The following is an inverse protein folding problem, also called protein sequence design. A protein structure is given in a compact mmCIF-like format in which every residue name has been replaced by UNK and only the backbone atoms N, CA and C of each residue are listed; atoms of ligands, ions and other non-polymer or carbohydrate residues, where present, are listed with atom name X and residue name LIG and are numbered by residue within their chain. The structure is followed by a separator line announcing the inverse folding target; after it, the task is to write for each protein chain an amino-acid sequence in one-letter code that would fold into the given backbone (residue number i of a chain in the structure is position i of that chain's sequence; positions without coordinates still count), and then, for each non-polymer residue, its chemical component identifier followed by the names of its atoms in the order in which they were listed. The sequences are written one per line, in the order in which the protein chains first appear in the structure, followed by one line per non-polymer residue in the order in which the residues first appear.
data_IF_879272602212
#
_entry.id   IF_879272602212
#
_cell.length_a   1.000
_cell.length_b   1.000
_cell.length_c   1.000
_cell.angle_alpha   90.00
_cell.angle_beta   90.00
_cell.angle_gamma   90.00
#
_symmetry.space_group_name_H-M   'P 1'
#
loop_
_entity.id
_entity.type
_entity.pdbx_description
1 polymer ?
#
# COMPACT_ATOMS: atom_id res chain seq x y z
N UNK A 1 -9.90 12.78 5.86
CA UNK A 1 -10.33 12.06 4.83
C UNK A 1 -11.03 10.96 5.03
N UNK A 2 -12.12 10.44 4.68
CA UNK A 2 -12.80 9.13 4.47
C UNK A 2 -12.55 8.45 3.46
N UNK A 3 -12.05 7.27 3.57
CA UNK A 3 -11.13 6.52 2.60
C UNK A 3 -12.92 5.75 2.18
N UNK A 4 -13.70 5.39 2.72
CA UNK A 4 -14.93 4.13 2.74
C UNK A 4 -15.52 5.18 1.19
N UNK A 5 -15.47 6.53 1.10
CA UNK A 5 -16.20 6.94 -0.26
C UNK A 5 -14.82 7.53 -1.16
N UNK A 6 -13.97 7.89 -0.30
CA UNK A 6 -12.84 8.31 -2.19
C UNK A 6 -12.10 7.09 -3.16
N UNK A 7 -11.66 6.38 -1.96
CA UNK A 7 -10.85 5.02 -2.88
C UNK A 7 -12.04 4.36 -3.66
N UNK A 8 -13.43 4.66 -3.74
CA UNK A 8 -14.57 3.52 -4.59
C UNK A 8 -14.65 5.12 -5.73
N UNK A 9 -14.51 5.76 -5.72
CA UNK A 9 -14.47 6.78 -6.94
C UNK A 9 -13.63 6.71 -8.05
N UNK A 10 -13.98 6.78 -9.43
CA UNK A 10 -12.83 6.74 -10.88
C UNK A 10 -12.24 7.31 -10.53
N UNK A 11 -12.26 8.46 -10.14
CA UNK A 11 -11.30 9.71 -9.77
C UNK A 11 -9.64 9.58 -8.96
N UNK A 12 -9.79 8.69 -7.91
CA UNK A 12 -8.72 8.04 -6.73
C UNK A 12 -7.66 8.35 -7.55
N UNK A 13 -7.06 7.54 -8.20
CA UNK A 13 -5.65 6.96 -8.88
C UNK A 13 -5.48 8.77 -9.35
N UNK A 14 -6.25 9.60 -10.42
CA UNK A 14 -5.90 10.73 -10.60
C UNK A 14 -5.93 11.60 -9.41
N UNK A 15 -6.27 11.64 -8.30
CA UNK A 15 -6.13 12.33 -7.23
C UNK A 15 -4.97 12.13 -6.21
N UNK A 16 -4.65 10.97 -6.62
CA UNK A 16 -3.06 10.51 -5.66
C UNK A 16 -2.07 11.46 -6.34
N UNK A 17 -2.67 11.25 -8.25
CA UNK A 17 -0.82 11.80 -8.97
C UNK A 17 -1.10 13.68 -8.36
N UNK A 18 -2.05 14.14 -8.48
CA UNK A 18 -2.60 15.07 -8.43
C UNK A 18 -2.26 15.87 -7.23
N UNK A 19 -2.43 15.14 -5.87
CA UNK A 19 -1.95 15.85 -5.02
C UNK A 19 -0.76 15.47 -4.07
N UNK A 20 0.07 14.47 -4.81
CA UNK A 20 1.38 14.28 -4.66
C UNK A 20 2.26 14.84 -4.41
N UNK A 21 1.99 15.93 -5.40
CA UNK A 21 3.16 17.51 -5.97
C UNK A 21 2.75 18.34 -5.20
N UNK A 22 1.58 18.37 -3.75
CA UNK A 22 1.47 19.95 -3.24
C UNK A 22 2.23 20.33 -2.29
N UNK A 23 2.12 21.32 -2.59
CA UNK A 23 2.93 22.33 -1.41
C UNK A 23 2.58 22.43 0.15
N UNK A 24 1.01 22.30 -0.06
CA UNK A 24 0.46 21.71 1.28
C UNK A 24 0.30 20.58 1.66
N UNK A 25 0.95 20.52 3.10
CA UNK A 25 1.34 19.42 3.96
C UNK A 25 -0.09 18.36 3.93
N UNK A 26 -0.71 18.91 4.13
CA UNK A 26 -2.29 17.94 4.74
C UNK A 26 -2.65 17.48 3.19
N UNK A 27 -2.75 17.92 2.09
CA UNK A 27 -3.14 17.38 0.97
C UNK A 27 -1.93 16.34 0.27
N UNK A 28 -0.62 17.01 0.22
CA UNK A 28 0.24 15.91 0.12
C UNK A 28 -0.19 14.63 0.88
N UNK A 29 0.04 14.99 2.43
CA UNK A 29 -0.25 13.82 2.98
C UNK A 29 -1.55 12.97 2.74
N UNK A 30 -2.70 13.53 2.07
CA UNK A 30 -3.78 12.69 2.16
C UNK A 30 -3.60 11.95 0.56
N UNK A 31 -2.72 12.47 -0.54
CA UNK A 31 -2.28 11.52 -1.68
C UNK A 31 -1.91 9.60 -1.14
N UNK A 32 -0.90 10.28 -0.23
CA UNK A 32 0.02 9.09 0.29
C UNK A 32 -1.32 7.60 0.83
N UNK A 33 -1.81 8.75 1.71
CA UNK A 33 -2.77 7.92 2.84
C UNK A 33 -4.05 7.27 1.35
N UNK A 34 -4.67 8.03 0.09
CA UNK A 34 -5.35 7.89 -0.49
C UNK A 34 -4.69 6.38 -1.32
N UNK A 35 -3.53 6.08 -1.78
CA UNK A 35 -2.49 5.41 -2.00
C UNK A 35 -2.60 4.18 -1.54
N UNK A 36 -2.35 4.42 -0.02
CA UNK A 36 -2.36 3.41 1.28
C UNK A 36 -3.87 2.65 1.21
N UNK A 37 -5.09 3.51 1.12
CA UNK A 37 -6.30 2.69 1.13
C UNK A 37 -6.65 2.10 -0.44
N UNK A 38 -6.33 2.73 -1.51
CA UNK A 38 -5.96 1.93 -2.71
C UNK A 38 -5.50 0.85 -2.64
N UNK A 39 -4.11 0.25 -1.96
CA UNK A 39 -3.78 -1.18 -1.68
C UNK A 39 -4.06 -2.07 -0.90
N UNK A 40 -5.08 -1.50 0.02
CA UNK A 40 -6.23 -2.37 0.67
C UNK A 40 -7.61 -2.94 -0.02
N UNK A 41 -8.12 -1.22 -0.65
CA UNK A 41 -9.12 -1.63 -1.39
C UNK A 41 -9.58 -2.10 -2.54
N UNK A 42 -8.82 -1.42 -3.44
CA UNK A 42 -8.85 -1.49 -4.94
C UNK A 42 -8.54 -2.69 -5.21
N UNK A 43 -9.17 -3.86 -5.42
CA UNK A 43 -9.01 -4.91 -5.88
C UNK A 43 -9.53 -5.23 -7.40
N UNK A 44 -9.62 -4.34 -8.00
CA UNK A 44 -9.70 -4.66 -9.31
C UNK A 44 -8.21 -3.95 -9.90
N UNK A 45 -7.51 -3.63 -9.44
CA UNK A 45 -6.58 -2.76 -10.33
C UNK A 45 -5.64 -3.85 -10.39
N UNK A 46 -4.53 -3.80 -11.23
CA UNK A 46 -3.51 -4.83 -11.66
C UNK A 46 -2.38 -3.97 -11.08
N UNK A 47 -1.38 -4.43 -10.95
CA UNK A 47 0.12 -4.28 -10.30
C UNK A 47 0.53 -2.68 -11.26
N UNK A 48 0.35 -2.03 -12.24
CA UNK A 48 0.66 -0.97 -12.91
C UNK A 48 0.49 0.16 -12.16
N UNK A 49 -0.76 0.50 -11.76
CA UNK A 49 -0.80 1.51 -11.22
C UNK A 49 -0.03 1.91 -9.52
N UNK A 50 0.09 0.58 -8.89
CA UNK A 50 1.00 0.32 -7.98
C UNK A 50 2.12 1.14 -8.67
N UNK A 51 3.05 0.33 -9.25
CA UNK A 51 4.20 0.85 -9.41
C UNK A 51 4.50 2.02 -9.87
N UNK A 52 3.46 2.86 -10.71
CA UNK A 52 3.32 4.19 -10.60
C UNK A 52 3.33 4.83 -9.23
N UNK A 53 2.79 4.50 -8.21
CA UNK A 53 2.51 4.73 -7.11
C UNK A 53 4.00 5.01 -6.16
N UNK A 54 4.97 3.83 -6.54
CA UNK A 54 5.95 3.69 -6.06
C UNK A 54 6.85 4.78 -6.27
N UNK A 55 6.60 4.80 -7.74
CA UNK A 55 7.68 6.52 -8.29
C UNK A 55 7.14 7.59 -7.54
N UNK A 56 6.14 7.87 -7.04
CA UNK A 56 5.66 9.26 -6.30
C UNK A 56 5.92 9.19 -4.55
N UNK A 57 5.85 7.71 -4.47
CA UNK A 57 6.72 7.57 -2.97
C UNK A 57 8.21 7.94 -2.87
N UNK A 58 9.16 7.81 -4.10
CA UNK A 58 10.68 8.22 -4.29
C UNK A 58 10.59 9.22 -4.47
N UNK A 59 9.63 10.35 -4.84
CA UNK A 59 9.67 11.50 -5.41
C UNK A 59 9.37 12.57 -3.88
N UNK A 60 8.50 11.72 -3.14
CA UNK A 60 8.26 12.68 -1.68
C UNK A 60 9.35 11.84 -0.64
N UNK A 61 10.19 11.01 -0.98
CA UNK A 61 10.91 10.46 -0.02
C UNK A 61 11.99 11.10 1.15
N UNK A 62 12.28 12.69 0.42
CA UNK A 62 12.75 13.39 1.30
C UNK A 62 12.31 14.58 1.98
N UNK A 63 10.96 14.72 1.70
CA UNK A 63 9.69 15.37 2.72
C UNK A 63 9.86 15.36 3.93
N UNK A 64 11.02 16.23 4.88
CA UNK A 64 10.83 16.18 6.33
C UNK A 64 9.30 16.01 7.41
N UNK A 65 8.23 16.76 6.37
CA UNK A 65 6.75 16.96 7.24
C UNK A 65 7.24 15.51 8.13
N UNK A 66 6.09 15.49 9.04
CA UNK A 66 6.38 14.44 9.98
C UNK A 66 5.12 13.64 9.23
N UNK A 67 4.10 14.08 9.25
CA UNK A 67 2.45 13.44 8.76
C UNK A 67 2.73 12.83 6.63
N UNK A 68 3.66 13.73 6.48
CA UNK A 68 4.39 12.89 5.35
C UNK A 68 4.32 12.40 4.95
N UNK A 69 6.06 12.12 5.39
CA UNK A 69 6.85 11.24 6.37
C UNK A 69 6.13 9.73 6.44
N UNK A 70 5.71 10.12 7.60
CA UNK A 70 4.60 8.99 7.93
C UNK A 70 3.66 8.20 6.78
N UNK A 71 2.95 9.17 6.12
CA UNK A 71 2.12 8.35 4.85
C UNK A 71 2.96 8.02 3.84
N UNK A 72 4.06 8.44 3.46
CA UNK A 72 4.86 7.92 2.30
C UNK A 72 5.29 6.59 2.91
N UNK A 73 6.01 5.98 3.89
CA UNK A 73 6.72 5.25 4.52
C UNK A 73 4.71 4.39 4.78
N UNK A 74 4.16 4.41 5.21
CA UNK A 74 2.28 3.58 5.31
C UNK A 74 2.13 3.06 4.22
N UNK A 75 2.18 4.08 2.70
CA UNK A 75 1.82 3.72 1.41
C UNK A 75 2.94 2.68 1.22
N UNK A 76 4.06 2.61 1.20
CA UNK A 76 5.27 2.03 0.40
C UNK A 76 4.55 0.43 0.74
N UNK A 77 4.58 0.41 2.30
CA UNK A 77 4.80 -1.03 3.24
C UNK A 77 3.37 -1.81 2.59
N UNK A 78 2.78 -1.11 2.59
CA UNK A 78 1.40 -1.33 1.95
C UNK A 78 1.05 -1.59 0.59
N UNK A 79 1.67 -1.18 -0.57
CA UNK A 79 1.73 -1.73 -1.44
C UNK A 79 2.92 -2.78 -1.49
N UNK A 80 4.05 -3.67 -0.93
CA UNK A 80 4.62 -4.18 -0.68
C UNK A 80 3.77 -5.20 -0.17
N UNK A 81 2.69 -5.22 0.77
CA UNK A 81 2.04 -6.20 1.30
C UNK A 81 0.94 -6.95 0.11
N UNK A 82 0.59 -6.03 -0.83
CA UNK A 82 -0.43 -6.54 -1.60
C UNK A 82 -0.02 -7.99 -2.72
N UNK A 83 1.05 -8.45 -3.10
CA UNK A 83 1.40 -9.46 -3.51
C UNK A 83 2.77 -9.75 -4.38
N UNK A 84 3.20 -10.47 -4.47
CA UNK A 84 4.35 -10.89 -4.89
C UNK A 84 5.44 -9.86 -5.77
N UNK A 85 5.00 -9.37 -6.64
CA UNK A 85 5.39 -8.84 -7.85
C UNK A 85 5.61 -7.17 -7.06
N UNK A 86 4.62 -6.84 -6.43
CA UNK A 86 4.80 -5.55 -6.07
C UNK A 86 5.82 -5.64 -4.53
N UNK A 87 5.81 -6.65 -4.13
CA UNK A 87 6.66 -6.95 -2.80
C UNK A 87 8.09 -6.61 -3.65
N UNK A 88 8.57 -7.33 -4.50
CA UNK A 88 9.70 -7.01 -4.93
C UNK A 88 9.91 -6.01 -5.44
N UNK A 89 8.88 -4.92 -6.18
CA UNK A 89 9.42 -3.76 -6.15
C UNK A 89 9.54 -2.86 -5.16
N UNK A 90 8.33 -2.33 -4.24
CA UNK A 90 8.74 -1.87 -2.56
C UNK A 90 9.82 -1.94 -2.30
N UNK A 91 10.69 -3.42 -2.48
CA UNK A 91 11.62 -3.92 -1.43
C UNK A 91 12.96 -3.36 -2.56
N UNK A 92 12.71 -2.95 -3.73
CA UNK A 92 13.45 -2.50 -4.27
C UNK A 92 13.84 -0.65 -4.24
N UNK A 93 12.33 -0.35 -4.25
CA UNK A 93 12.60 1.07 -3.79
C UNK A 93 12.99 1.46 -2.00
N UNK A 94 12.79 0.19 -1.38
CA UNK A 94 12.94 0.70 -0.04
C UNK A 94 14.41 0.39 0.00
N UNK A 95 15.00 -0.03 -0.30
CA UNK A 95 16.57 -0.53 -0.54
C UNK A 95 17.16 0.82 -0.87
N UNK A 96 16.81 1.64 -1.94
CA UNK A 96 17.22 2.77 -2.68
C UNK A 96 17.07 3.52 -1.42
N UNK A 97 16.42 3.83 -1.14
CA UNK A 97 15.60 5.12 0.05
C UNK A 97 16.76 4.68 1.39
N UNK A 98 16.63 3.09 2.05
CA UNK A 98 17.58 2.96 3.10
C UNK A 98 19.40 3.46 2.77
N UNK A 99 19.65 3.35 0.66
CA UNK A 99 21.04 4.13 1.16
C UNK A 99 21.20 5.92 0.81
N UNK A 100 19.76 6.46 1.00
CA UNK A 100 19.82 7.47 0.09
C UNK A 100 20.55 8.91 1.10
N UNK A 101 21.51 9.31 1.15
CA UNK A 101 22.10 10.33 1.33
C UNK A 101 21.52 11.16 2.76
N UNK A 102 19.96 11.50 2.01
CA UNK A 102 18.80 12.32 2.93
C UNK A 102 18.27 11.54 4.15
N UNK A 103 18.26 12.16 5.43
CA UNK A 103 17.79 11.12 6.26
C UNK A 103 16.46 11.25 6.66
N UNK A 104 15.35 11.26 5.73
CA UNK A 104 13.94 11.45 5.93
C UNK A 104 13.86 10.15 4.88
N UNK A 105 14.83 10.13 3.80
CA UNK A 105 14.79 8.99 2.78
C UNK A 105 14.69 7.39 3.57
N UNK A 106 16.00 7.70 4.33
CA UNK A 106 16.86 6.48 4.70
C UNK A 106 16.09 5.91 5.91
N UNK A 107 15.44 6.58 6.39
CA UNK A 107 14.34 6.30 7.53
C UNK A 107 13.51 5.83 7.14
N UNK A 108 12.63 6.34 5.77
CA UNK A 108 11.63 5.89 5.22
C UNK A 108 12.23 3.81 4.81
N UNK A 109 12.98 4.13 4.33
CA UNK A 109 13.42 2.50 3.24
C UNK A 109 13.83 1.81 4.55
N UNK A 110 14.82 2.12 5.70
CA UNK A 110 15.01 1.03 6.58
C UNK A 110 14.40 0.22 7.49
N UNK A 111 12.62 1.03 7.63
CA UNK A 111 11.54 1.00 8.12
C UNK A 111 11.06 0.12 7.24
N UNK A 112 10.66 0.47 6.17
CA UNK A 112 10.13 -0.38 5.28
C UNK A 112 10.15 -1.64 5.03
N UNK A 113 11.80 -1.26 4.54
CA UNK A 113 12.18 -2.96 4.98
C UNK A 113 12.27 -4.43 5.82
N UNK A 114 12.32 -3.61 7.35
CA UNK A 114 11.87 -4.30 8.43
C UNK A 114 10.88 -5.05 8.00
N UNK A 115 10.08 -4.24 8.10
CA UNK A 115 8.58 -4.56 7.86
C UNK A 115 7.68 -5.02 7.14
N UNK A 116 8.91 -5.27 5.69
CA UNK A 116 8.17 -6.10 4.54
C UNK A 116 9.22 -7.50 3.77
N UNK A 117 10.23 -7.41 4.51
CA UNK A 117 11.46 -8.46 4.61
C UNK A 117 10.45 -9.56 5.31
N UNK A 118 10.14 -9.22 6.47
CA UNK A 118 9.74 -10.12 7.79
C UNK A 118 8.54 -10.92 7.51
N UNK A 119 7.76 -10.28 6.43
CA UNK A 119 6.52 -11.04 6.45
C UNK A 119 6.07 -11.72 4.77
N UNK A 120 7.33 -11.41 4.13
CA UNK A 120 7.63 -12.20 2.69
C UNK A 120 7.91 -13.53 3.51
N UNK A 121 8.84 -13.72 4.37
CA UNK A 121 9.31 -14.87 5.46
C UNK A 121 8.27 -16.02 5.74
N UNK A 122 7.35 -14.80 6.73
CA UNK A 122 6.21 -15.58 7.52
C UNK A 122 4.80 -15.88 6.16
N UNK A 123 4.32 -14.84 5.29
CA UNK A 123 3.61 -15.76 4.31
C UNK A 123 4.29 -16.75 3.54
N UNK A 124 5.53 -16.48 3.20
CA UNK A 124 5.97 -18.16 3.04
C UNK A 124 5.87 -19.52 3.05
N UNK A 125 5.42 -19.47 4.86
CA UNK A 125 5.49 -20.42 6.12
C UNK A 125 3.81 -20.82 5.91
N UNK A 126 2.73 -20.00 5.43
CA UNK A 126 1.78 -20.54 5.73
C UNK A 126 1.25 -20.93 4.36
N UNK A 127 1.04 -22.15 3.78
CA UNK A 127 0.58 -22.55 3.26
C UNK A 127 -0.45 -22.40 2.61
N UNK A 128 -1.17 -22.13 1.89
CA UNK A 128 -2.23 -21.85 0.57
C UNK A 128 -3.15 -22.84 0.95
N UNK A 129 -3.80 -23.27 2.11
CA UNK A 129 -5.17 -23.89 3.24
C UNK A 129 -5.71 -23.34 3.98
N UNK A 130 -6.76 -22.62 3.36
CA UNK A 130 -8.74 -22.59 3.66
C UNK A 130 -9.11 -21.86 3.62
N UNK A 131 -9.87 -21.65 2.20
CA UNK A 131 -11.38 -21.51 2.03
C UNK A 131 -11.81 -22.06 1.00
N UNK A 132 -11.94 -23.14 0.40
CA UNK A 132 -12.94 -24.24 -0.04
C UNK A 132 -14.14 -23.87 1.25
N UNK A 133 -15.13 -22.96 0.55
CA UNK A 133 -16.44 -22.82 1.55
C UNK A 133 -17.20 -23.89 1.40
N UNK A 134 -17.17 -25.10 2.23
CA UNK A 134 -18.20 -25.52 2.51
C UNK A 134 -19.45 -25.01 2.87
N UNK A 135 -20.65 -24.78 2.06
CA UNK A 135 -21.64 -24.60 2.41
C UNK A 135 -22.49 -25.15 2.88
N UNK A 136 -23.08 -25.50 4.12
CA UNK A 136 -23.97 -26.67 4.90
C UNK A 136 -25.10 -26.32 4.47
N UNK A 137 -25.47 -27.39 2.93
CA UNK A 137 -26.83 -27.23 2.61
C UNK A 137 -27.96 -27.29 3.97
N UNK A 138 -28.65 -26.34 4.06
CA UNK A 138 -29.86 -26.32 5.42
C UNK A 138 -30.89 -27.32 4.65
N UNK A 139 -31.24 -28.46 4.89
CA UNK A 139 -32.35 -29.20 4.66
C UNK A 139 -33.51 -28.59 5.22
N UNK A 140 -34.49 -28.46 4.86
CA UNK A 140 -36.07 -28.41 5.55
C UNK A 140 -36.47 -29.67 5.28
N UNK A 141 -37.51 -29.82 6.45
CA UNK A 141 -38.00 -30.77 6.69
C UNK A 141 -39.57 -30.79 5.50
N UNK A 142 -40.18 -32.25 5.58
CA UNK A 142 -40.99 -31.87 5.21
C UNK A 142 -42.52 -32.35 5.91
N UNK A 143 -43.71 -31.27 5.71
CA UNK A 143 -45.06 -32.06 6.27
C UNK A 143 -46.03 -31.31 5.64
N UNK A 144 -46.98 -31.24 5.49
CA UNK A 144 -48.18 -32.18 6.20
C UNK A 144 -48.28 -33.70 5.22
#
# INVERSE_FOLDING_TARGET
MCFNLFDRTPHAWAKVTQWSSSKDEFVKRTAFALLWSLSVHDKRAGNEPFVQGLVLVERADDDERNFVKKAVNMALRAIGKRNRALNTAAVSVARRLAGSRNATARWVGKDALRETVGRSEETIKRPLTLSAMCCPSQTAPPTP
#
